data_IF_639414102380
#
_entry.id   IF_639414102380
#
_cell.length_a   1.000
_cell.length_b   1.000
_cell.length_c   1.000
_cell.angle_alpha   90.00
_cell.angle_beta   90.00
_cell.angle_gamma   90.00
#
_symmetry.space_group_name_H-M   'P 1'
#
loop_
_entity.id
_entity.type
_entity.pdbx_description
1 polymer ?
#
# COMPACT_ATOMS: atom_id res chain seq x y z
N UNK A 1 1.59 -26.15 0.64
CA UNK A 1 3.41 -26.66 0.52
C UNK A 1 4.08 -26.05 -0.51
N UNK A 2 3.71 -26.47 -1.93
CA UNK A 2 4.25 -25.47 -3.28
C UNK A 2 4.68 -24.07 -2.95
N UNK A 3 3.95 -23.28 -2.55
CA UNK A 3 3.64 -21.45 -2.67
C UNK A 3 4.83 -20.83 -1.85
N UNK A 4 5.43 -21.47 -0.74
CA UNK A 4 6.61 -21.04 0.20
C UNK A 4 7.62 -21.34 -0.82
N UNK A 5 8.18 -22.46 -1.27
CA UNK A 5 8.78 -22.66 -2.29
C UNK A 5 8.97 -22.28 -3.50
N UNK A 6 7.91 -21.92 -3.90
CA UNK A 6 7.70 -21.09 -5.30
C UNK A 6 8.64 -19.60 -5.13
N UNK A 7 7.98 -18.87 -3.71
CA UNK A 7 8.51 -17.83 -3.42
C UNK A 7 9.88 -17.73 -2.65
N UNK A 8 10.13 -18.47 -2.59
CA UNK A 8 11.84 -18.62 -2.53
C UNK A 8 12.92 -18.15 -3.98
N UNK A 9 12.07 -19.11 -4.48
CA UNK A 9 12.27 -19.26 -5.68
C UNK A 9 12.58 -18.09 -7.13
N UNK A 10 11.23 -17.87 -6.92
CA UNK A 10 11.01 -16.23 -6.94
C UNK A 10 11.70 -15.29 -6.69
N UNK A 11 12.07 -14.70 -5.56
CA UNK A 11 13.02 -13.88 -4.45
C UNK A 11 14.22 -14.19 -5.24
N UNK A 12 14.88 -15.77 -5.62
CA UNK A 12 16.19 -15.80 -5.90
C UNK A 12 16.66 -15.98 -7.15
N UNK A 13 15.58 -15.50 -8.22
CA UNK A 13 15.34 -14.82 -9.39
C UNK A 13 15.24 -13.58 -9.77
N UNK A 14 14.78 -12.74 -8.74
CA UNK A 14 14.48 -11.33 -9.04
C UNK A 14 13.09 -11.06 -9.15
N UNK A 15 12.03 -12.17 -9.66
CA UNK A 15 11.22 -11.95 -9.66
C UNK A 15 9.82 -11.55 -9.05
N UNK A 16 10.41 -11.50 -7.23
CA UNK A 16 9.59 -11.30 -6.25
C UNK A 16 11.05 -11.02 -5.26
N UNK A 17 10.21 -9.93 -4.38
CA UNK A 17 10.92 -9.00 -3.83
C UNK A 17 10.47 -9.10 -1.80
N UNK A 18 11.13 -9.33 -1.03
CA UNK A 18 10.58 -8.85 0.21
C UNK A 18 10.90 -7.59 0.57
N UNK A 19 9.86 -6.77 0.63
CA UNK A 19 10.31 -5.24 0.73
C UNK A 19 9.61 -4.90 2.77
N UNK A 20 10.06 -4.25 3.34
CA UNK A 20 9.46 -3.73 4.31
C UNK A 20 8.98 -2.78 4.58
N UNK A 21 7.82 -2.51 5.19
CA UNK A 21 6.55 -2.08 5.60
C UNK A 21 6.88 -0.91 6.78
N UNK A 22 7.49 0.11 6.68
CA UNK A 22 7.66 1.15 7.73
C UNK A 22 6.31 1.38 8.50
N UNK A 23 5.70 1.20 9.34
CA UNK A 23 4.99 1.67 10.35
C UNK A 23 4.55 2.86 11.18
N UNK A 24 5.92 3.78 11.21
CA UNK A 24 6.36 4.90 12.25
C UNK A 24 7.19 4.18 13.48
N UNK A 25 5.90 4.66 14.48
CA UNK A 25 5.81 3.71 16.07
C UNK A 25 5.58 2.70 16.52
N UNK A 26 4.78 1.44 15.37
CA UNK A 26 4.58 0.87 14.96
C UNK A 26 5.46 -0.46 14.77
N UNK A 27 5.31 -1.89 15.03
CA UNK A 27 6.82 -2.57 14.55
C UNK A 27 6.19 -2.92 12.85
N UNK A 28 7.59 -2.45 12.33
CA UNK A 28 7.28 -2.62 10.51
C UNK A 28 6.86 -4.22 10.39
N UNK A 29 5.75 -4.30 9.38
CA UNK A 29 5.97 -5.83 8.51
C UNK A 29 6.87 -5.80 7.46
N UNK A 30 6.74 -7.14 6.77
CA UNK A 30 7.85 -7.72 5.53
C UNK A 30 6.27 -8.59 4.87
N UNK A 31 6.28 -7.88 3.40
CA UNK A 31 5.68 -8.68 2.93
C UNK A 31 6.30 -8.77 1.26
N UNK A 32 6.20 -10.07 0.53
CA UNK A 32 6.33 -10.51 -0.23
C UNK A 32 5.47 -10.18 -1.73
N UNK A 33 6.69 -9.16 -2.63
CA UNK A 33 5.96 -8.82 -3.99
C UNK A 33 6.51 -9.10 -5.24
N UNK A 34 5.67 -9.35 -6.49
CA UNK A 34 6.28 -9.64 -7.63
C UNK A 34 6.53 -8.60 -8.29
N UNK A 35 7.07 -8.46 -9.23
CA UNK A 35 7.43 -7.13 -10.20
C UNK A 35 6.60 -6.83 -10.77
N UNK A 36 5.43 -7.56 -11.32
CA UNK A 36 4.37 -7.14 -11.82
C UNK A 36 3.26 -6.40 -10.77
N UNK A 37 3.44 -6.73 -9.69
CA UNK A 37 2.48 -6.15 -8.64
C UNK A 37 2.63 -4.96 -9.02
N UNK A 38 1.06 -4.61 -8.87
CA UNK A 38 0.65 -3.02 -8.83
C UNK A 38 0.43 -2.52 -7.61
N UNK A 39 1.25 -1.22 -7.25
CA UNK A 39 0.79 -0.60 -6.05
C UNK A 39 -1.14 -0.99 -5.16
N UNK A 40 -1.99 -1.31 -5.80
CA UNK A 40 -2.89 -1.92 -5.19
C UNK A 40 -3.15 -3.20 -5.21
N UNK A 41 -1.93 -4.05 -5.27
CA UNK A 41 -1.65 -5.37 -4.54
C UNK A 41 -0.75 -5.44 -3.64
N UNK A 42 0.32 -4.20 -3.51
CA UNK A 42 0.71 -4.18 -2.08
C UNK A 42 -0.10 -3.74 -1.43
N UNK A 43 -1.35 -2.72 -1.52
CA UNK A 43 -2.21 -2.30 -0.64
C UNK A 43 -3.23 -3.78 -0.12
N UNK A 44 -2.92 -4.29 -1.09
CA UNK A 44 -3.75 -5.62 -0.66
C UNK A 44 -3.10 -6.29 0.15
N UNK A 45 -2.03 -6.74 0.04
CA UNK A 45 -0.65 -7.71 0.21
C UNK A 45 -0.97 -7.18 1.85
N UNK A 46 -0.49 -5.64 2.29
CA UNK A 46 -0.38 -4.82 3.70
C UNK A 46 -1.30 -5.64 4.50
N UNK A 47 -2.91 -5.19 3.85
CA UNK A 47 -3.83 -5.85 4.54
C UNK A 47 -3.92 -7.26 4.88
N UNK A 48 -3.52 -8.28 4.19
CA UNK A 48 -3.79 -9.71 4.68
C UNK A 48 -2.43 -9.84 5.63
N UNK A 49 -1.13 -9.21 5.46
CA UNK A 49 -0.16 -9.71 6.17
C UNK A 49 -0.40 -9.00 8.03
N UNK A 50 -1.04 -7.78 7.75
CA UNK A 50 -1.80 -6.97 9.08
C UNK A 50 -2.80 -8.16 9.93
N UNK A 51 -3.61 -8.57 8.86
CA UNK A 51 -4.29 -9.59 9.38
C UNK A 51 -3.78 -10.83 9.98
N UNK A 52 -2.78 -11.51 9.03
CA UNK A 52 -2.71 -12.59 9.94
C UNK A 52 -1.34 -12.14 11.20
N UNK A 53 -0.65 -10.95 11.24
CA UNK A 53 0.08 -10.34 12.52
C UNK A 53 -0.79 -10.53 13.37
N UNK A 54 -1.89 -9.77 13.39
CA UNK A 54 -2.88 -8.96 14.37
C UNK A 54 -4.38 -9.70 14.29
N UNK A 55 -4.79 -10.70 14.22
CA UNK A 55 -5.89 -11.11 14.13
C UNK A 55 -6.88 -10.68 15.26
N UNK A 56 -6.93 -9.93 16.14
CA UNK A 56 -7.71 -9.81 17.37
C UNK A 56 -7.94 -8.06 16.62
N UNK A 57 -7.20 -7.97 16.30
CA UNK A 57 -7.09 -6.13 15.43
C UNK A 57 -8.04 -5.48 14.50
N UNK A 58 -9.02 -5.03 14.73
CA UNK A 58 -10.09 -4.33 13.12
C UNK A 58 -9.37 -3.16 13.09
N UNK A 59 -8.99 -3.47 11.86
CA UNK A 59 -8.67 -1.86 10.83
C UNK A 59 -9.41 -1.35 9.91
N UNK A 60 -9.95 -0.20 9.85
CA UNK A 60 -10.73 0.28 9.03
C UNK A 60 -9.60 0.71 7.74
N UNK A 61 -9.63 -0.08 6.64
CA UNK A 61 -8.50 -0.43 5.51
C UNK A 61 -9.05 0.83 4.44
N UNK A 62 -10.38 0.98 4.51
CA UNK A 62 -11.05 2.06 3.95
C UNK A 62 -10.57 3.39 4.18
N UNK A 63 -10.38 3.81 5.67
CA UNK A 63 -10.07 4.98 6.04
C UNK A 63 -8.10 5.16 6.06
N UNK A 64 -7.72 4.26 6.31
CA UNK A 64 -6.63 4.05 6.50
C UNK A 64 -6.00 4.60 4.84
N UNK A 65 -6.89 4.12 3.54
CA UNK A 65 -5.94 4.57 2.02
C UNK A 65 -7.03 5.79 1.48
N UNK A 66 -7.90 6.32 2.37
CA UNK A 66 -8.20 7.62 2.26
C UNK A 66 -7.20 8.71 3.02
N UNK A 67 -7.09 8.23 3.61
CA UNK A 67 -6.45 9.36 4.69
C UNK A 67 -4.62 9.45 4.25
N UNK A 68 -4.09 7.73 3.93
CA UNK A 68 -2.95 7.93 3.85
C UNK A 68 -2.37 7.50 2.33
N UNK A 69 -0.71 7.35 1.83
CA UNK A 69 -0.80 6.86 0.66
C UNK A 69 0.49 6.23 0.93
N UNK A 70 1.18 5.23 0.06
CA UNK A 70 2.77 4.56 0.60
C UNK A 70 3.49 5.47 0.03
N UNK A 71 4.98 5.81 0.17
CA UNK A 71 5.77 6.97 -0.21
C UNK A 71 6.93 5.56 -0.39
N UNK A 72 7.83 5.40 -0.92
CA UNK A 72 9.03 5.16 -1.76
C UNK A 72 10.04 5.84 -1.59
N UNK A 73 11.37 6.00 -1.20
CA UNK A 73 12.23 7.19 -0.92
C UNK A 73 11.93 8.35 -1.20
N UNK A 74 10.79 8.74 -0.75
CA UNK A 74 9.96 10.08 -0.26
C UNK A 74 8.90 10.76 -1.34
N UNK A 75 9.25 9.23 -2.64
CA UNK A 75 8.08 10.12 -3.95
C UNK A 75 6.51 9.24 -3.06
N UNK A 76 5.79 9.82 -3.09
CA UNK A 76 4.26 9.45 -2.84
C UNK A 76 3.95 8.58 -4.01
N UNK A 77 3.48 7.16 -3.69
CA UNK A 77 3.07 6.13 -4.76
C UNK A 77 1.52 6.25 -4.45
N UNK A 78 0.99 7.53 -5.94
CA UNK A 78 -0.33 7.71 -6.00
C UNK A 78 -1.16 7.13 -6.74
N UNK A 79 -0.80 6.83 -7.79
CA UNK A 79 -0.86 5.81 -8.71
C UNK A 79 -1.35 3.88 -8.33
N UNK A 80 -2.35 3.69 -8.77
CA UNK A 80 -2.75 2.40 -8.13
C UNK A 80 -2.10 1.39 -8.96
N UNK A 81 -1.97 2.00 -10.58
CA UNK A 81 -1.98 0.68 -11.40
C UNK A 81 -0.26 0.72 -11.60
N UNK A 82 0.27 1.70 -10.81
CA UNK A 82 1.72 1.57 -11.21
C UNK A 82 2.56 0.44 -10.28
N UNK A 83 3.24 -0.61 -11.71
CA UNK A 83 3.93 -1.56 -11.10
C UNK A 83 5.34 -1.49 -10.57
N UNK A 84 5.84 -2.37 -9.59
CA UNK A 84 6.28 -2.24 -8.82
C UNK A 84 8.14 -2.46 -9.41
N UNK A 85 8.16 -2.98 -10.80
CA UNK A 85 9.60 -3.05 -11.91
C UNK A 85 9.65 -1.44 -12.71
N UNK A 86 8.86 -0.65 -12.40
CA UNK A 86 8.66 0.63 -13.08
C UNK A 86 8.84 1.51 -12.00
N UNK A 87 8.72 1.64 -10.64
CA UNK A 87 8.77 2.28 -9.78
C UNK A 87 10.37 2.37 -8.68
N UNK A 88 11.08 1.27 -9.42
CA UNK A 88 12.42 1.22 -8.77
C UNK A 88 11.97 0.54 -7.00
N UNK A 89 11.16 -0.17 -7.29
CA UNK A 89 11.19 -1.14 -5.57
C UNK A 89 11.95 -2.64 -5.96
N UNK A 90 12.79 -2.55 -5.12
CA UNK A 90 13.90 -4.30 -5.34
C UNK A 90 13.38 -5.20 -3.71
N UNK A 91 14.60 -5.98 -3.85
CA UNK A 91 14.48 -6.57 -2.70
C UNK A 91 15.09 -5.45 -1.49
N UNK A 92 14.69 -5.97 -0.06
CA UNK A 92 14.72 -4.98 1.01
C UNK A 92 14.37 -3.73 1.21
N UNK A 93 13.78 -3.06 -0.32
CA UNK A 93 13.13 -1.91 -0.02
C UNK A 93 12.44 -1.35 1.08
N UNK A 94 12.50 -0.47 1.39
CA UNK A 94 11.10 0.08 2.28
C UNK A 94 10.44 1.15 1.93
N UNK A 95 8.87 0.75 2.46
CA UNK A 95 7.89 1.89 2.42
C UNK A 95 7.78 2.36 3.74
N UNK A 96 6.93 3.68 3.25
CA UNK A 96 6.30 3.94 4.56
C UNK A 96 4.98 4.92 4.37
N UNK A 97 4.26 5.40 5.06
CA UNK A 97 2.97 5.36 4.93
C UNK A 97 3.34 7.33 4.96
N UNK A 98 2.54 7.74 4.26
CA UNK A 98 2.41 9.16 4.29
C UNK A 98 0.93 9.49 4.48
N UNK A 99 0.83 10.24 5.12
CA UNK A 99 -0.57 11.45 5.27
C UNK A 99 -0.79 11.60 3.71
N UNK A 100 -1.82 11.46 3.23
CA UNK A 100 -2.57 12.20 2.36
C UNK A 100 -3.04 14.21 2.49
N UNK A 101 -2.22 14.91 1.60
CA UNK A 101 -2.52 16.20 2.13
C UNK A 101 -4.22 16.63 1.62
N UNK A 102 -5.12 16.17 2.19
CA UNK A 102 -6.25 16.80 1.48
C UNK A 102 -5.82 18.42 1.54
N UNK A 103 -5.96 18.28 -0.09
CA UNK A 103 -6.59 19.64 -0.45
C UNK A 103 -7.89 20.11 0.22
N UNK A 104 -7.71 21.34 0.82
CA UNK A 104 -8.94 22.05 1.31
C UNK A 104 -9.09 22.76 -0.50
N UNK A 105 -10.28 22.06 -0.80
CA UNK A 105 -10.25 22.37 -1.95
C UNK A 105 -11.74 22.05 -2.78
N UNK A 106 -12.56 21.05 -2.47
CA UNK A 106 -13.57 20.77 -2.94
C UNK A 106 -14.29 19.56 -2.02
N UNK A 107 -15.19 20.81 -1.17
CA UNK A 107 -16.47 20.78 -0.25
C UNK A 107 -17.28 20.80 -1.06
N UNK A 108 -17.92 20.96 -2.76
CA UNK A 108 -19.42 21.47 -2.78
C UNK A 108 -20.30 21.82 -2.06
N UNK A 109 -20.51 22.68 -0.94
CA UNK A 109 -21.85 22.66 -0.37
C UNK A 109 -22.96 21.74 -0.65
N UNK A 110 -23.24 20.46 -0.16
CA UNK A 110 -24.64 19.97 -0.80
C UNK A 110 -25.92 20.89 -0.91
N UNK A 111 -25.61 21.84 -0.18
CA UNK A 111 -27.09 22.78 -0.11
C UNK A 111 -27.38 23.52 -1.62
N UNK A 112 -26.90 23.50 -2.93
CA UNK A 112 -26.90 24.46 -4.06
C UNK A 112 -27.56 23.25 -4.93
N UNK A 113 -28.73 23.19 -4.36
CA UNK A 113 -29.91 22.67 -6.05
C UNK A 113 -31.40 23.85 -5.03
N UNK A 114 -31.26 24.84 -5.33
CA UNK A 114 -32.09 25.62 -5.48
C UNK A 114 -33.50 24.95 -5.75
N UNK A 115 -35.00 25.33 -5.15
CA UNK A 115 -35.76 26.99 -5.51
C UNK A 115 -35.52 27.25 -6.69
N UNK A 116 -36.48 26.55 -7.44
CA UNK A 116 -37.23 27.11 -8.33
C UNK A 116 -37.71 26.02 -9.41
N UNK A 117 -39.40 25.97 -9.28
CA UNK A 117 -41.02 26.70 -9.50
C UNK A 117 -41.41 26.43 -9.59
#
# INVERSE_FOLDING_TARGET
MIEELETLIAIEQGRAYRIKVDRNKLEPMYIVVKQASSIRDIKRLIQIQFGRIHPQQRVSWKYIWRTFCLSFKGKRLLDDEAVVSQLGIAQDSVLTFTKLAFEKGNHRPAWRRRQHS
#
